data_IF_870661658003
#
_entry.id   IF_870661658003
#
_cell.length_a   1.000
_cell.length_b   1.000
_cell.length_c   1.000
_cell.angle_alpha   90.00
_cell.angle_beta   90.00
_cell.angle_gamma   90.00
#
_symmetry.space_group_name_H-M   'P 1'
#
loop_
_entity.id
_entity.type
_entity.pdbx_description
1 polymer ?
#
# COMPACT_ATOMS: atom_id res chain seq x y z
N UNK A 1 7.53 7.09 -16.44
CA UNK A 1 6.96 8.23 -16.12
C UNK A 1 6.54 6.97 -15.36
N UNK A 2 6.28 8.38 -13.88
CA UNK A 2 5.03 7.97 -12.77
C UNK A 2 3.38 7.26 -13.25
N UNK A 3 3.22 6.52 -12.78
CA UNK A 3 1.98 5.91 -13.16
C UNK A 3 0.52 6.00 -12.28
N UNK A 4 -0.20 6.95 -12.79
CA UNK A 4 -1.26 7.43 -11.56
C UNK A 4 -2.74 6.90 -11.51
N UNK A 5 -3.24 6.97 -10.44
CA UNK A 5 -4.82 6.21 -10.63
C UNK A 5 -5.64 7.01 -9.75
N UNK A 6 -6.66 8.06 -11.02
CA UNK A 6 -7.14 9.09 -9.82
C UNK A 6 -8.57 8.10 -9.27
N UNK A 7 -8.38 9.43 -8.12
CA UNK A 7 -10.05 8.51 -7.47
C UNK A 7 -10.01 7.43 -7.01
N UNK A 8 -9.09 6.33 -6.98
CA UNK A 8 -8.48 4.88 -7.02
C UNK A 8 -8.71 4.63 -5.29
N UNK A 9 -8.32 5.36 -4.34
CA UNK A 9 -7.94 5.08 -2.97
C UNK A 9 -9.09 4.00 -2.83
N UNK A 10 -8.69 2.96 -2.22
CA UNK A 10 -10.04 2.19 -1.22
C UNK A 10 -10.58 2.94 -0.01
N UNK A 11 -9.87 3.39 0.73
CA UNK A 11 -9.82 4.33 2.27
C UNK A 11 -10.68 6.00 1.95
N UNK A 12 -9.83 6.78 0.93
CA UNK A 12 -10.66 8.12 0.99
C UNK A 12 -11.09 8.52 -0.44
N UNK A 13 -11.22 7.56 -1.90
CA UNK A 13 -10.87 7.97 -2.64
C UNK A 13 -10.38 8.82 -3.38
N UNK A 14 -9.10 9.63 -2.79
CA UNK A 14 -7.93 10.06 -2.98
C UNK A 14 -7.21 9.56 -4.38
N UNK A 15 -6.25 10.44 -4.81
CA UNK A 15 -5.44 9.68 -5.93
C UNK A 15 -4.56 8.81 -5.44
N UNK A 16 -3.70 8.08 -6.52
CA UNK A 16 -2.44 6.63 -5.98
C UNK A 16 -1.84 7.23 -6.54
N UNK A 17 -0.44 6.86 -6.90
CA UNK A 17 0.31 6.90 -7.51
C UNK A 17 1.59 5.83 -7.32
N UNK A 18 2.04 5.05 -8.28
CA UNK A 18 2.43 3.91 -8.56
C UNK A 18 4.11 4.13 -8.58
N UNK A 19 4.93 3.79 -8.03
CA UNK A 19 6.59 3.72 -8.23
C UNK A 19 7.37 2.97 -7.37
N UNK A 20 8.71 2.20 -7.79
CA UNK A 20 9.69 2.10 -7.17
C UNK A 20 9.93 1.83 -5.75
N UNK A 21 10.37 1.23 -4.85
CA UNK A 21 11.39 1.30 -3.87
C UNK A 21 12.89 1.23 -3.96
N UNK A 22 13.90 1.12 -3.35
CA UNK A 22 15.31 0.78 -3.73
C UNK A 22 15.68 -0.13 -4.05
N UNK A 23 15.06 -1.10 -4.02
CA UNK A 23 15.07 -3.04 -4.04
C UNK A 23 14.50 -3.18 -5.07
N UNK A 24 13.26 -1.93 -5.62
CA UNK A 24 13.14 -2.48 -7.19
C UNK A 24 11.83 -2.62 -7.10
N UNK A 25 11.15 -3.15 -5.99
CA UNK A 25 9.64 -3.61 -5.90
C UNK A 25 8.72 -2.23 -6.48
N UNK A 26 7.70 -2.50 -6.94
CA UNK A 26 6.31 -1.95 -6.95
C UNK A 26 5.46 -1.80 -6.03
N UNK A 27 4.94 -0.50 -5.45
CA UNK A 27 4.22 -0.18 -4.61
C UNK A 27 3.68 0.93 -5.13
N UNK A 28 2.32 1.15 -5.17
CA UNK A 28 1.14 2.01 -4.81
C UNK A 28 0.99 2.71 -3.53
N UNK A 29 0.82 3.96 -4.13
CA UNK A 29 0.83 4.76 -2.27
C UNK A 29 -0.24 6.02 -2.27
N UNK A 30 -1.43 6.24 -1.81
CA UNK A 30 -2.34 7.63 -1.71
C UNK A 30 -1.65 8.40 -1.37
N UNK A 31 -2.09 9.54 -2.18
CA UNK A 31 -1.14 11.20 -1.47
C UNK A 31 -2.55 11.98 -0.21
N UNK A 32 -3.41 11.14 -0.55
CA UNK A 32 -4.46 12.12 0.74
C UNK A 32 -4.41 11.20 2.49
N UNK A 33 -3.90 9.87 2.27
CA UNK A 33 -4.47 9.62 3.25
C UNK A 33 -3.39 8.34 3.62
N UNK A 34 -2.29 8.36 2.80
CA UNK A 34 -1.29 7.46 2.95
C UNK A 34 -1.41 6.08 3.17
N UNK A 35 -2.67 5.38 1.83
CA UNK A 35 -2.50 4.33 1.80
C UNK A 35 -1.59 3.27 0.63
N UNK A 36 -0.80 2.34 1.39
CA UNK A 36 0.30 2.32 0.77
C UNK A 36 -0.15 0.32 0.43
N UNK A 37 -0.09 0.05 -0.48
CA UNK A 37 0.04 -1.35 -0.87
C UNK A 37 0.94 -1.50 -1.96
N UNK A 38 1.83 -3.11 -1.75
CA UNK A 38 2.62 -3.89 -2.45
C UNK A 38 1.85 -4.40 -3.88
N UNK A 39 2.43 -3.65 -4.99
CA UNK A 39 2.25 -4.48 -5.95
C UNK A 39 2.99 -6.08 -6.81
N UNK A 40 2.37 -6.63 -6.17
CA UNK A 40 3.08 -8.62 -6.67
C UNK A 40 3.23 -8.45 -7.93
N UNK A 41 3.78 -8.61 -8.64
CA UNK A 41 3.91 -8.72 -9.99
C UNK A 41 3.19 -9.81 -10.83
N UNK A 42 2.11 -9.65 -11.64
CA UNK A 42 0.40 -10.37 -11.67
C UNK A 42 1.67 -11.63 -12.66
N UNK A 43 2.68 -11.96 -13.01
CA UNK A 43 3.48 -13.04 -13.27
C UNK A 43 3.78 -14.17 -12.77
N UNK A 44 3.84 -14.22 -11.56
CA UNK A 44 3.82 -15.20 -9.79
C UNK A 44 2.57 -15.77 -9.26
N UNK A 45 1.64 -15.23 -10.17
CA UNK A 45 0.12 -15.90 -9.70
C UNK A 45 0.00 -17.01 -9.99
N UNK A 46 0.32 -17.91 -9.75
CA UNK A 46 -0.06 -19.44 -9.87
C UNK A 46 -0.15 -19.36 -8.36
N UNK A 47 -0.93 -19.79 -7.49
CA UNK A 47 -1.65 -19.96 -6.47
C UNK A 47 -1.06 -18.91 -5.28
N UNK A 48 -2.33 -18.39 -4.43
CA UNK A 48 -2.72 -17.63 -3.73
C UNK A 48 -1.72 -17.57 -2.19
N UNK A 49 -1.05 -17.10 -2.34
CA UNK A 49 0.01 -16.94 -0.85
C UNK A 49 -0.82 -15.77 0.23
N UNK A 50 -1.21 -15.94 1.17
CA UNK A 50 -1.73 -15.07 2.32
C UNK A 50 -0.57 -14.28 2.28
N UNK A 51 -1.04 -12.39 2.03
CA UNK A 51 -0.32 -11.64 2.53
C UNK A 51 -0.46 -11.39 4.47
N UNK A 52 0.13 -12.01 5.31
CA UNK A 52 0.43 -11.72 6.35
C UNK A 52 1.88 -10.78 6.28
N UNK A 53 1.52 -9.70 7.29
CA UNK A 53 2.76 -8.51 8.35
C UNK A 53 1.77 -7.81 7.51
N UNK A 54 2.04 -6.46 8.34
CA UNK A 54 2.04 -6.53 9.78
C UNK A 54 2.53 -4.55 9.89
N UNK A 55 1.56 -4.45 10.71
CA UNK A 55 1.50 -2.61 11.11
C UNK A 55 1.13 -2.87 12.66
N UNK A 56 1.33 -3.48 13.23
CA UNK A 56 1.03 -3.12 14.77
C UNK A 56 2.01 -2.14 15.63
N UNK A 57 1.25 -0.81 15.97
CA UNK A 57 1.60 -0.29 17.60
C UNK A 57 0.54 1.03 17.60
N UNK A 58 0.00 0.99 18.66
CA UNK A 58 -0.58 1.91 19.11
C UNK A 58 -1.28 1.05 20.78
N UNK A 59 -0.07 0.86 21.70
CA UNK A 59 -0.86 -0.18 23.12
C UNK A 59 -0.43 0.84 24.12
N UNK A 60 -0.90 1.41 24.98
CA UNK A 60 -0.69 1.73 26.56
C UNK A 60 -0.77 3.46 26.16
N UNK A 61 -1.52 4.39 27.45
CA UNK A 61 -2.11 4.20 27.98
C UNK A 61 -2.98 5.54 28.66
N UNK A 62 -3.70 5.41 29.83
CA UNK A 62 -4.55 6.63 30.15
C UNK A 62 -3.97 7.47 31.34
N UNK A 63 -4.44 8.31 31.73
CA UNK A 63 -4.37 8.71 33.09
C UNK A 63 -5.03 9.98 33.17
N UNK A 64 -6.54 10.33 33.66
CA UNK A 64 -6.46 9.79 35.14
C UNK A 64 -6.11 10.63 36.12
#
# INVERSE_FOLDING_TARGET
MPKWKLKSCPRCRGDIFIDRDLEGWWYEQCLQCSYRSELKNLAEFKEPAPVALGGRQSKRQSAG
#
